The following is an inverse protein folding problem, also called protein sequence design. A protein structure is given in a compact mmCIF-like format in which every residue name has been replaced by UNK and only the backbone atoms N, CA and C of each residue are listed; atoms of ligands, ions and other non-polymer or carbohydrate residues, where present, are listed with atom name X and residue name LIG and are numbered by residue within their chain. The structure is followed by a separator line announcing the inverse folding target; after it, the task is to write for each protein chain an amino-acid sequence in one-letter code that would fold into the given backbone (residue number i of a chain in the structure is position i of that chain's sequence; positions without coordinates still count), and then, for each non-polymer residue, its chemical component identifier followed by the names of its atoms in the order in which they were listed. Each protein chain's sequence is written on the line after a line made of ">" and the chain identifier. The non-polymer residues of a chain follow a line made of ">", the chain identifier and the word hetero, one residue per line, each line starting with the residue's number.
data_IF_814084368587
#
_entry.id   IF_814084368587
#
_cell.length_a   1.000
_cell.length_b   1.000
_cell.length_c   1.000
_cell.angle_alpha   90.00
_cell.angle_beta   90.00
_cell.angle_gamma   90.00
#
_symmetry.space_group_name_H-M   'P 1'
#
loop_
_entity.id
_entity.type
_entity.pdbx_description
1 polymer ?
#
# COMPACT_ATOMS: atom_id res chain seq x y z
N UNK A 1 -82.82 19.67 -27.02
CA UNK A 1 -81.42 20.62 -26.89
C UNK A 1 -80.57 19.49 -26.08
N UNK A 2 -79.32 19.41 -27.46
CA UNK A 2 -78.33 18.46 -26.95
C UNK A 2 -76.69 19.35 -26.32
N UNK A 3 -76.50 19.28 -25.45
CA UNK A 3 -75.02 19.79 -24.86
C UNK A 3 -74.04 18.57 -24.85
N UNK A 4 -72.99 18.76 -26.40
CA UNK A 4 -72.09 17.66 -26.20
C UNK A 4 -71.19 18.34 -25.17
N UNK A 5 -70.66 17.41 -24.11
CA UNK A 5 -69.84 17.86 -23.53
C UNK A 5 -68.30 17.19 -23.85
N UNK A 6 -67.15 17.54 -24.33
CA UNK A 6 -65.93 17.29 -24.88
C UNK A 6 -65.06 16.99 -23.54
N UNK A 7 -64.63 16.16 -23.46
CA UNK A 7 -63.16 15.95 -21.99
C UNK A 7 -62.17 16.86 -22.52
N UNK A 8 -61.59 18.05 -21.99
CA UNK A 8 -60.60 18.19 -22.64
C UNK A 8 -59.24 17.50 -21.51
N UNK A 9 -58.38 17.17 -22.20
CA UNK A 9 -57.26 16.08 -21.64
C UNK A 9 -55.95 17.29 -21.09
N UNK A 10 -56.29 17.45 -20.42
CA UNK A 10 -55.02 18.59 -19.38
C UNK A 10 -53.76 17.46 -19.43
N UNK A 11 -52.84 17.53 -20.79
CA UNK A 11 -51.76 16.78 -20.85
C UNK A 11 -50.88 17.74 -19.57
N UNK A 12 -50.27 17.45 -18.28
CA UNK A 12 -49.48 18.04 -17.36
C UNK A 12 -48.47 17.71 -17.72
N UNK A 13 -47.64 18.59 -18.56
CA UNK A 13 -46.21 18.54 -19.39
C UNK A 13 -45.51 18.73 -17.69
N UNK A 14 -44.77 17.01 -17.31
CA UNK A 14 -44.09 17.06 -15.54
C UNK A 14 -42.76 18.02 -16.14
N UNK A 15 -42.22 18.89 -15.87
CA UNK A 15 -40.74 19.93 -16.66
C UNK A 15 -40.58 19.67 -15.05
N UNK A 16 -39.94 18.61 -14.96
CA UNK A 16 -38.70 18.25 -13.52
C UNK A 16 -37.51 19.48 -13.72
N UNK A 17 -38.00 20.45 -12.49
CA UNK A 17 -37.09 21.23 -12.33
C UNK A 17 -35.80 20.87 -12.49
N UNK A 18 -34.55 21.46 -13.01
CA UNK A 18 -33.59 20.94 -13.29
C UNK A 18 -32.61 21.44 -12.25
N UNK A 19 -32.88 22.06 -10.92
CA UNK A 19 -32.29 21.98 -9.75
C UNK A 19 -32.46 20.46 -8.63
N UNK A 20 -33.59 19.80 -8.99
CA UNK A 20 -33.41 18.44 -8.42
C UNK A 20 -32.89 17.71 -9.02
N UNK A 21 -32.37 17.57 -10.19
CA UNK A 21 -31.68 16.85 -10.59
C UNK A 21 -30.19 16.80 -10.31
N UNK A 22 -29.45 17.89 -10.11
CA UNK A 22 -28.41 18.48 -9.39
C UNK A 22 -28.46 18.43 -8.26
N UNK A 23 -29.39 18.06 -7.29
CA UNK A 23 -29.43 17.95 -5.53
C UNK A 23 -29.45 15.94 -5.64
N UNK A 24 -30.15 15.84 -6.93
CA UNK A 24 -30.12 13.78 -6.48
C UNK A 24 -28.81 13.62 -6.80
N UNK A 25 -27.77 14.08 -8.01
CA UNK A 25 -26.36 13.94 -8.34
C UNK A 25 -25.69 13.77 -7.18
N UNK A 26 -25.53 15.58 -6.16
CA UNK A 26 -24.75 15.44 -5.01
C UNK A 26 -25.25 14.61 -3.62
N UNK A 27 -26.44 14.15 -3.19
CA UNK A 27 -26.90 13.49 -2.78
C UNK A 27 -26.22 11.82 -2.76
N UNK A 28 -26.22 11.84 -3.86
CA UNK A 28 -25.71 10.58 -4.50
C UNK A 28 -24.08 10.00 -4.55
N UNK A 29 -23.59 11.44 -5.16
CA UNK A 29 -22.05 11.10 -5.07
C UNK A 29 -21.51 11.19 -3.06
N UNK A 30 -22.13 12.08 -2.59
CA UNK A 30 -21.69 12.00 -0.73
C UNK A 30 -22.26 10.49 -0.40
N UNK A 31 -22.91 9.95 -0.74
CA UNK A 31 -23.74 8.64 -0.06
C UNK A 31 -22.61 7.45 -0.37
N UNK A 32 -22.50 7.56 -1.91
CA UNK A 32 -20.88 6.79 -2.67
C UNK A 32 -19.44 6.85 -2.06
N UNK A 33 -19.13 8.07 -1.72
CA UNK A 33 -18.15 8.63 -1.21
C UNK A 33 -18.14 7.92 0.51
N UNK A 34 -19.18 7.90 0.82
CA UNK A 34 -19.44 7.51 2.57
C UNK A 34 -19.69 6.18 2.89
N UNK A 35 -20.24 5.63 1.75
CA UNK A 35 -20.48 4.17 1.61
C UNK A 35 -18.86 3.14 1.41
N UNK A 36 -18.13 3.88 0.41
CA UNK A 36 -16.81 3.51 0.15
C UNK A 36 -15.97 3.99 1.77
N UNK A 37 -15.86 4.58 2.08
CA UNK A 37 -15.17 4.97 3.46
C UNK A 37 -15.59 4.08 4.66
N UNK A 38 -17.16 3.83 4.56
CA UNK A 38 -17.88 2.77 5.67
C UNK A 38 -16.69 1.48 5.38
N UNK A 39 -17.08 1.09 3.89
CA UNK A 39 -16.64 -0.54 3.71
C UNK A 39 -14.98 -0.67 4.27
N UNK A 40 -14.44 0.43 4.15
CA UNK A 40 -12.86 0.69 4.11
C UNK A 40 -12.49 0.34 6.19
N UNK A 41 -13.53 1.10 6.58
CA UNK A 41 -13.67 0.64 8.06
C UNK A 41 -14.24 -0.71 8.43
N UNK A 42 -15.14 -0.67 7.92
CA UNK A 42 -15.80 -2.84 8.34
C UNK A 42 -14.61 -3.59 7.97
N UNK A 43 -13.70 -3.35 6.66
CA UNK A 43 -12.52 -4.50 6.35
C UNK A 43 -11.40 -4.22 7.18
N UNK A 44 -11.13 -3.08 7.63
CA UNK A 44 -10.19 -3.07 9.27
C UNK A 44 -10.59 -3.51 10.06
N UNK A 45 -11.73 -3.48 10.87
CA UNK A 45 -12.28 -3.26 12.23
C UNK A 45 -13.09 -4.31 12.72
N UNK A 46 -13.90 -5.14 11.68
CA UNK A 46 -15.32 -5.85 11.39
C UNK A 46 -16.46 -4.44 11.29
N UNK A 47 -17.97 -5.37 11.42
CA UNK A 47 -19.35 -4.43 11.79
C UNK A 47 -18.89 -3.72 12.78
N UNK A 48 -18.82 -4.41 14.09
CA UNK A 48 -18.90 -3.81 15.64
C UNK A 48 -18.00 -2.66 15.54
N UNK A 49 -16.34 -2.88 15.14
CA UNK A 49 -15.56 -1.51 15.47
C UNK A 49 -15.95 -0.65 14.67
N UNK A 50 -16.57 -0.94 13.49
CA UNK A 50 -17.12 0.43 12.47
C UNK A 50 -18.25 1.24 12.78
N UNK A 51 -19.17 0.57 13.64
CA UNK A 51 -20.38 0.91 14.52
C UNK A 51 -19.97 1.57 15.76
N UNK A 52 -19.10 1.22 16.39
CA UNK A 52 -18.42 1.61 17.76
C UNK A 52 -17.94 3.09 17.03
N UNK A 53 -16.33 3.16 15.73
CA UNK A 53 -16.22 4.59 15.79
C UNK A 53 -16.92 5.63 15.02
N UNK A 54 -18.46 5.27 14.23
CA UNK A 54 -18.81 6.46 14.03
C UNK A 54 -19.77 6.86 15.75
N UNK A 55 -20.01 5.91 16.71
CA UNK A 55 -20.77 6.09 18.14
C UNK A 55 -20.33 7.04 18.93
N UNK A 56 -18.51 6.42 19.65
CA UNK A 56 -17.57 6.63 20.24
C UNK A 56 -16.56 7.70 20.67
N UNK A 57 -16.47 7.91 18.84
CA UNK A 57 -15.26 7.63 18.57
C UNK A 57 -13.63 6.71 18.04
N UNK A 58 -12.57 7.55 18.25
CA UNK A 58 -12.05 5.90 18.37
C UNK A 58 -11.40 5.42 18.98
N UNK A 59 -11.99 3.93 19.29
CA UNK A 59 -11.95 3.37 20.42
C UNK A 59 -10.79 2.94 20.59
N UNK A 60 -9.84 2.51 19.94
CA UNK A 60 -8.12 2.28 19.96
C UNK A 60 -7.22 3.12 19.59
N UNK A 61 -6.48 4.38 20.17
CA UNK A 61 -5.94 5.28 19.06
C UNK A 61 -4.86 4.54 19.05
N UNK A 62 -4.25 3.91 20.41
CA UNK A 62 -3.17 3.02 20.28
C UNK A 62 -2.81 1.86 19.63
N UNK A 63 -4.09 1.32 18.75
CA UNK A 63 -3.66 0.17 18.04
C UNK A 63 -3.31 1.22 16.87
N UNK A 64 -4.37 2.05 16.29
CA UNK A 64 -3.57 2.51 15.10
C UNK A 64 -2.32 3.16 14.93
N UNK A 65 -1.51 3.91 16.04
CA UNK A 65 -0.16 4.22 16.17
C UNK A 65 0.81 2.49 15.97
N UNK A 66 0.05 1.91 16.29
CA UNK A 66 1.15 0.64 16.34
C UNK A 66 0.74 -0.17 14.65
N UNK A 67 -0.45 0.14 14.34
CA UNK A 67 -0.64 -0.46 12.86
C UNK A 67 0.26 0.48 11.57
N UNK A 68 0.12 2.07 12.27
CA UNK A 68 1.16 2.97 11.47
C UNK A 68 2.35 2.73 11.58
N UNK A 69 2.94 2.66 12.90
CA UNK A 69 4.80 2.38 12.46
C UNK A 69 4.61 1.20 12.15
N UNK A 70 4.28 -0.48 12.04
CA UNK A 70 4.37 -1.09 10.68
C UNK A 70 4.34 -0.88 9.55
N UNK A 71 2.98 0.35 9.72
CA UNK A 71 3.04 0.22 7.38
C UNK A 71 4.17 1.51 7.81
N UNK A 72 4.62 2.39 8.73
CA UNK A 72 6.13 2.98 8.42
C UNK A 72 7.12 2.46 8.09
N UNK A 73 7.29 1.15 8.55
CA UNK A 73 8.05 -0.22 8.82
C UNK A 73 8.77 -0.44 7.25
N UNK A 74 7.30 -0.58 6.86
CA UNK A 74 6.75 -1.70 5.87
C UNK A 74 7.20 -0.70 4.50
N UNK A 75 7.00 0.49 4.70
CA UNK A 75 7.36 1.78 3.27
C UNK A 75 9.26 2.03 3.41
N UNK A 76 9.73 2.09 4.20
CA UNK A 76 10.99 1.56 4.91
C UNK A 76 11.65 0.70 4.35
N UNK A 77 11.31 -0.63 4.06
CA UNK A 77 11.77 -1.95 3.67
C UNK A 77 11.92 -2.22 1.88
N UNK A 78 10.98 -0.90 1.52
CA UNK A 78 10.82 -1.05 0.08
C UNK A 78 12.07 -0.53 -0.56
N UNK A 79 12.60 0.30 -0.01
CA UNK A 79 14.23 0.85 -0.31
C UNK A 79 15.17 -0.07 -0.89
N UNK A 80 15.29 -0.01 0.69
CA UNK A 80 16.49 -1.71 0.44
C UNK A 80 16.25 -2.66 -0.41
N UNK A 81 15.05 -2.92 -0.51
CA UNK A 81 14.74 -3.96 -1.76
C UNK A 81 14.91 -3.82 -3.28
N UNK A 82 14.30 -2.32 -3.27
CA UNK A 82 14.54 -2.17 -4.46
C UNK A 82 16.29 -1.57 -5.22
N UNK A 83 17.16 -1.36 -4.01
CA UNK A 83 18.48 -1.08 -4.27
C UNK A 83 18.97 -3.13 -4.61
N UNK A 84 18.58 -3.64 -3.50
CA UNK A 84 18.73 -5.01 -3.88
C UNK A 84 18.78 -5.69 -5.01
N UNK A 85 17.72 -5.33 -5.54
CA UNK A 85 16.88 -6.48 -6.87
C UNK A 85 18.10 -5.36 -8.04
N UNK A 86 17.91 -3.84 -7.50
CA UNK A 86 18.95 -3.33 -8.83
C UNK A 86 20.45 -4.58 -8.69
N UNK A 87 21.15 -4.56 -7.55
CA UNK A 87 22.37 -4.97 -7.66
C UNK A 87 21.97 -6.57 -8.19
N UNK A 88 20.94 -7.31 -8.06
CA UNK A 88 21.49 -8.61 -8.21
C UNK A 88 21.09 -8.83 -9.91
N UNK A 89 20.08 -7.43 -10.36
CA UNK A 89 19.97 -7.38 -11.43
C UNK A 89 20.78 -7.33 -12.45
N UNK A 90 21.76 -6.35 -11.42
CA UNK A 90 23.37 -5.64 -12.23
C UNK A 90 24.03 -7.21 -12.45
N UNK A 91 23.96 -7.88 -11.41
CA UNK A 91 24.53 -9.23 -11.21
C UNK A 91 24.44 -10.09 -12.45
N UNK A 92 23.05 -10.63 -12.80
CA UNK A 92 22.58 -11.18 -13.29
C UNK A 92 23.34 -10.98 -14.88
N UNK A 93 23.16 -9.78 -14.97
CA UNK A 93 22.96 -8.91 -16.45
C UNK A 93 25.00 -8.98 -16.42
N UNK A 94 25.94 -9.37 -15.68
CA UNK A 94 27.04 -9.02 -15.83
C UNK A 94 27.40 -10.75 -16.09
N UNK A 95 26.62 -11.59 -15.11
CA UNK A 95 27.15 -13.06 -15.53
C UNK A 95 26.74 -13.74 -16.81
N UNK A 96 25.56 -13.17 -17.38
CA UNK A 96 25.25 -13.15 -19.19
C UNK A 96 26.14 -12.84 -20.03
N UNK A 97 26.86 -11.25 -19.47
CA UNK A 97 27.36 -10.50 -20.53
C UNK A 97 28.97 -11.46 -20.47
N UNK A 98 29.75 -12.09 -19.07
CA UNK A 98 30.54 -13.05 -19.14
C UNK A 98 30.98 -14.58 -20.18
N UNK A 99 29.35 -14.77 -20.59
CA UNK A 99 29.20 -15.99 -20.85
C UNK A 99 28.88 -15.96 -22.32
N UNK A 100 28.62 -14.88 -22.92
CA UNK A 100 28.60 -14.69 -24.50
C UNK A 100 29.72 -13.94 -25.19
N UNK A 101 31.04 -13.70 -24.62
CA UNK A 101 32.03 -13.58 -25.35
C UNK A 101 33.09 -13.02 -24.96
N UNK A 102 34.32 -13.60 -24.78
CA UNK A 102 35.57 -13.20 -25.30
C UNK A 102 36.71 -11.99 -24.13
N UNK A 103 35.71 -11.39 -23.50
CA UNK A 103 36.69 -10.52 -22.99
C UNK A 103 36.16 -10.44 -20.94
N UNK A 104 35.86 -11.54 -20.59
CA UNK A 104 35.90 -11.20 -19.29
C UNK A 104 37.06 -10.17 -18.10
N UNK A 105 37.53 -9.94 -19.05
CA UNK A 105 38.68 -8.78 -18.33
C UNK A 105 38.05 -7.60 -18.81
N UNK A 106 37.43 -7.17 -19.73
CA UNK A 106 37.41 -5.81 -20.44
C UNK A 106 35.47 -5.43 -19.44
N UNK A 107 34.82 -6.67 -19.11
CA UNK A 107 33.41 -6.46 -18.30
C UNK A 107 33.94 -6.68 -16.89
N UNK A 108 34.70 -6.77 -16.27
CA UNK A 108 35.36 -6.53 -14.92
C UNK A 108 36.29 -5.20 -15.07
N UNK A 109 36.78 -4.95 -16.19
CA UNK A 109 36.72 -2.95 -16.24
C UNK A 109 36.24 -2.29 -16.12
N UNK A 110 34.69 -2.61 -17.05
CA UNK A 110 34.15 -1.69 -17.07
C UNK A 110 32.84 -1.50 -16.13
N UNK A 111 32.95 -2.48 -15.39
CA UNK A 111 32.40 -2.59 -14.32
C UNK A 111 32.83 -2.16 -13.08
N UNK A 112 34.19 -1.76 -13.36
CA UNK A 112 34.81 -1.02 -12.36
C UNK A 112 34.97 0.61 -12.43
N UNK A 113 34.67 0.54 -13.53
CA UNK A 113 33.95 1.90 -14.26
C UNK A 113 32.95 2.88 -14.05
N UNK A 114 31.79 1.55 -13.94
CA UNK A 114 30.35 2.11 -13.91
C UNK A 114 29.86 2.16 -12.18
N UNK A 115 30.62 1.64 -11.69
CA UNK A 115 30.26 1.40 -10.03
C UNK A 115 31.58 2.55 -9.64
N UNK A 116 31.02 3.54 -9.18
CA UNK A 116 31.47 4.69 -8.10
C UNK A 116 32.12 3.36 -6.96
N UNK A 117 33.74 3.73 -6.61
CA UNK A 117 34.30 2.80 -6.07
C UNK A 117 33.78 2.82 -4.52
N UNK A 118 32.17 2.82 -4.06
CA UNK A 118 31.98 2.40 -2.94
C UNK A 118 32.18 1.36 -2.98
N UNK A 119 32.59 0.07 -2.75
CA UNK A 119 33.05 -0.93 -2.04
C UNK A 119 31.38 -1.82 -1.93
N UNK A 120 31.46 -2.70 -3.08
CA UNK A 120 29.60 -3.72 -3.11
C UNK A 120 29.82 -3.92 -1.57
N UNK A 121 30.54 -4.41 -0.98
CA UNK A 121 30.96 -5.07 0.07
C UNK A 121 30.75 -3.91 1.50
N UNK A 122 30.95 -2.53 1.05
CA UNK A 122 29.92 -1.75 2.38
C UNK A 122 28.61 -1.98 2.07
N UNK A 123 28.60 -1.42 0.44
CA UNK A 123 27.00 -1.01 0.36
C UNK A 123 25.84 -2.69 0.87
N UNK A 124 26.31 -3.83 0.47
CA UNK A 124 25.46 -5.10 1.27
C UNK A 124 26.31 -5.17 3.00
N UNK A 125 26.67 -4.49 3.37
CA UNK A 125 26.85 -4.31 4.70
C UNK A 125 26.30 -3.20 5.52
N UNK A 126 25.72 -2.29 4.40
CA UNK A 126 24.95 -1.00 4.85
C UNK A 126 23.33 -1.35 4.83
N UNK A 127 23.19 -2.29 3.98
CA UNK A 127 22.03 -3.22 3.40
C UNK A 127 21.58 -4.07 4.48
N UNK A 128 22.81 -4.79 5.25
CA UNK A 128 22.66 -5.92 5.85
C UNK A 128 22.18 -5.27 7.61
N UNK A 129 22.85 -3.90 7.77
CA UNK A 129 22.58 -3.26 8.97
C UNK A 129 21.29 -2.79 9.15
N UNK A 130 20.72 -2.15 7.79
CA UNK A 130 19.56 -1.39 7.32
C UNK A 130 18.26 -2.47 7.83
N UNK A 131 18.36 -3.56 7.67
CA UNK A 131 17.57 -4.71 7.91
C UNK A 131 17.57 -5.38 8.89
N UNK A 132 18.73 -5.20 9.52
CA UNK A 132 18.87 -5.55 11.38
C UNK A 132 17.81 -4.13 11.91
N UNK A 133 18.51 -3.05 11.71
CA UNK A 133 17.66 -2.17 12.35
C UNK A 133 15.85 -2.42 11.87
N UNK A 134 15.54 -2.55 10.93
CA UNK A 134 14.44 -2.67 10.79
C UNK A 134 13.31 -4.08 10.85
N UNK A 135 14.29 -4.84 11.54
CA UNK A 135 13.73 -6.16 12.48
C UNK A 135 13.73 -5.66 13.54
N UNK A 136 14.58 -4.88 14.38
CA UNK A 136 14.64 -4.73 15.91
C UNK A 136 13.21 -3.44 15.45
N UNK A 137 12.82 -2.38 14.75
CA UNK A 137 11.81 -1.98 14.48
C UNK A 137 10.38 -2.67 14.75
N UNK A 138 10.30 -3.54 14.21
CA UNK A 138 9.21 -4.95 14.14
C UNK A 138 9.21 -4.88 15.65
N UNK A 139 9.99 -5.88 15.94
CA UNK A 139 10.17 -6.71 17.02
C UNK A 139 9.42 -5.67 18.40
N UNK A 140 9.87 -4.12 18.45
CA UNK A 140 9.89 -3.09 19.44
C UNK A 140 7.74 -2.74 19.42
N UNK A 141 7.23 -3.74 18.27
CA UNK A 141 6.13 -2.32 17.98
C UNK A 141 6.06 -3.91 19.15
N UNK A 142 4.60 -3.49 20.20
CA UNK A 142 4.17 -4.10 21.17
C UNK A 142 2.80 -4.36 20.82
N UNK A 143 2.72 -5.71 20.64
CA UNK A 143 1.40 -6.80 20.24
C UNK A 143 0.57 -6.83 21.40
N UNK A 144 -0.20 -6.09 22.07
CA UNK A 144 -1.11 -6.43 23.15
C UNK A 144 -2.38 -6.96 22.60
N UNK A 145 -2.30 -7.94 22.62
CA UNK A 145 -3.80 -8.79 22.57
C UNK A 145 -4.20 -8.60 20.94
N UNK A 146 -3.78 -7.90 19.93
CA UNK A 146 -4.75 -7.86 18.49
C UNK A 146 -3.69 -9.16 17.71
N UNK A 147 -4.41 -10.06 17.13
CA UNK A 147 -4.31 -10.77 16.00
C UNK A 147 -3.72 -10.31 15.21
N UNK A 148 -4.44 -9.61 14.82
CA UNK A 148 -4.09 -8.55 13.38
C UNK A 148 -3.00 -8.05 13.68
N UNK A 149 -1.74 -7.36 14.48
CA UNK A 149 -0.66 -7.07 15.08
C UNK A 149 0.14 -8.54 15.01
N UNK A 150 -0.29 -8.95 15.70
CA UNK A 150 1.11 -10.64 15.68
C UNK A 150 1.07 -11.30 14.32
N UNK A 151 0.12 -10.76 13.32
CA UNK A 151 0.24 -11.59 11.73
C UNK A 151 0.96 -10.36 11.24
N UNK A 152 0.68 -9.34 10.98
CA UNK A 152 1.21 -7.85 10.32
C UNK A 152 2.79 -8.26 11.03
N UNK A 153 3.34 -8.25 11.91
CA UNK A 153 4.60 -8.30 12.43
C UNK A 153 4.88 -9.50 12.03
N UNK A 154 4.34 -10.57 11.93
CA UNK A 154 4.62 -12.09 11.59
C UNK A 154 5.35 -11.92 10.13
N UNK A 155 4.09 -11.51 9.06
CA UNK A 155 4.69 -11.05 7.47
C UNK A 155 6.21 -10.77 7.60
N UNK A 156 5.74 -9.02 8.20
CA UNK A 156 6.84 -8.21 8.21
C UNK A 156 8.64 -9.24 8.10
N UNK A 157 8.33 -9.44 9.80
CA UNK A 157 9.54 -10.08 9.99
C UNK A 157 10.51 -11.33 8.86
N UNK A 158 9.17 -12.13 8.78
CA UNK A 158 9.39 -13.22 7.69
C UNK A 158 10.15 -12.45 6.57
N UNK A 159 9.41 -11.46 6.21
CA UNK A 159 9.82 -10.41 4.43
C UNK A 159 11.28 -10.02 5.09
N UNK A 160 11.47 -9.96 5.69
CA UNK A 160 13.13 -9.04 6.43
C UNK A 160 13.92 -10.10 6.25
N UNK A 161 13.97 -11.84 7.13
CA UNK A 161 14.47 -12.59 6.88
C UNK A 161 14.66 -12.85 5.57
N UNK A 162 13.88 -13.01 4.61
CA UNK A 162 13.94 -13.23 3.10
C UNK A 162 15.00 -12.33 2.32
N UNK A 163 14.99 -11.22 3.24
CA UNK A 163 15.56 -10.42 2.38
C UNK A 163 16.98 -9.99 2.44
N UNK A 164 17.08 -10.64 4.32
CA UNK A 164 18.64 -10.80 4.38
C UNK A 164 19.55 -12.04 4.21
N UNK A 165 18.61 -13.31 3.94
CA UNK A 165 19.20 -14.01 3.50
C UNK A 165 19.63 -14.01 2.01
N UNK A 166 19.05 -13.17 1.10
CA UNK A 166 19.30 -12.60 -0.42
C UNK A 166 20.96 -11.92 0.10
N UNK A 167 21.06 -10.79 0.92
CA UNK A 167 22.06 -10.28 1.17
C UNK A 167 23.13 -11.39 1.33
N UNK A 168 22.77 -12.16 1.85
CA UNK A 168 24.50 -13.15 2.39
C UNK A 168 24.48 -14.39 1.26
N UNK A 169 24.06 -14.19 0.23
CA UNK A 169 24.48 -15.15 -0.91
C UNK A 169 25.44 -14.53 -1.64
#
# INVERSE_FOLDING_TARGET
>A
MMDLYLPSHTSSSNHGSPSRWITVVAVAGVLGVSIYWFWGLVAEYGMEGALNYIWEGDPYPNLRERIDSLRAVEQKIKKPEQLLNKLETALERSHLDSIDGTEAAAVVQQWQSNLPSVDLRTRLGVLSSDFDKLAAQVDGVVSEGSDVLKEKKKVLSKRIVTLMERVDK
#
